data_IF_649244777502
#
_entry.id   IF_649244777502
#
_cell.length_a   1.000
_cell.length_b   1.000
_cell.length_c   1.000
_cell.angle_alpha   90.00
_cell.angle_beta   90.00
_cell.angle_gamma   90.00
#
_symmetry.space_group_name_H-M   'P 1'
#
loop_
_entity.id
_entity.type
_entity.pdbx_description
1 polymer ?
#
# COMPACT_ATOMS: atom_id res chain seq x y z
N UNK A 1 -53.50 -31.16 75.80
CA UNK A 1 -52.91 -32.79 76.17
C UNK A 1 -53.98 -33.65 75.61
N UNK A 2 -53.88 -34.76 75.28
CA UNK A 2 -54.71 -35.83 74.47
C UNK A 2 -54.98 -35.26 73.25
N UNK A 3 -55.11 -36.50 72.01
CA UNK A 3 -55.01 -37.74 72.09
C UNK A 3 -54.88 -38.17 70.42
N UNK A 4 -54.74 -39.66 70.23
CA UNK A 4 -55.00 -40.69 69.72
C UNK A 4 -54.63 -40.22 67.63
N UNK A 5 -54.82 -41.14 67.07
CA UNK A 5 -55.11 -42.90 67.31
C UNK A 5 -54.67 -43.00 66.16
N UNK A 6 -54.30 -44.38 65.70
CA UNK A 6 -54.38 -45.54 64.73
C UNK A 6 -53.90 -45.58 63.50
N UNK A 7 -53.69 -46.62 62.46
CA UNK A 7 -53.94 -47.88 62.47
C UNK A 7 -52.90 -48.65 61.58
N UNK A 8 -52.18 -49.60 61.61
CA UNK A 8 -52.17 -50.65 60.86
C UNK A 8 -52.70 -50.79 59.33
N UNK A 9 -52.12 -50.92 58.33
CA UNK A 9 -52.80 -52.13 57.00
C UNK A 9 -51.73 -52.03 56.39
N UNK A 10 -50.78 -52.69 56.26
CA UNK A 10 -50.20 -53.72 54.93
C UNK A 10 -51.21 -54.55 54.26
N UNK A 11 -50.35 -54.79 53.77
CA UNK A 11 -50.97 -56.05 52.02
C UNK A 11 -51.21 -55.27 50.95
N UNK A 12 -50.80 -55.69 49.70
CA UNK A 12 -50.35 -56.27 49.06
C UNK A 12 -51.42 -57.42 48.29
N UNK A 13 -51.20 -57.38 46.47
CA UNK A 13 -51.86 -58.57 45.49
C UNK A 13 -52.99 -57.58 45.10
N UNK A 14 -52.98 -57.38 44.15
CA UNK A 14 -52.74 -58.98 42.76
C UNK A 14 -53.23 -57.86 41.66
N UNK A 15 -52.14 -58.46 40.66
CA UNK A 15 -52.73 -58.78 39.27
C UNK A 15 -53.92 -58.48 38.66
N UNK A 16 -53.21 -57.96 37.82
CA UNK A 16 -53.75 -58.14 36.09
C UNK A 16 -53.58 -57.32 34.85
N UNK A 17 -52.52 -57.33 34.40
CA UNK A 17 -52.48 -56.74 32.81
C UNK A 17 -53.50 -57.26 31.58
N UNK A 18 -54.17 -56.32 31.08
CA UNK A 18 -54.45 -56.59 29.80
C UNK A 18 -53.58 -55.36 28.58
N UNK A 19 -53.10 -55.13 28.16
CA UNK A 19 -53.27 -55.32 26.17
C UNK A 19 -53.71 -53.75 26.00
N UNK A 20 -52.24 -53.05 25.34
CA UNK A 20 -52.38 -51.72 24.28
C UNK A 20 -54.10 -51.18 24.08
N UNK A 21 -53.40 -50.07 24.33
CA UNK A 21 -54.03 -48.91 22.86
C UNK A 21 -52.97 -47.57 22.79
N UNK A 22 -52.74 -47.42 22.04
CA UNK A 22 -51.70 -46.09 21.75
C UNK A 22 -52.49 -44.88 22.00
N UNK A 23 -51.74 -43.82 22.59
CA UNK A 23 -52.57 -42.00 22.36
C UNK A 23 -51.21 -41.67 23.94
N UNK A 24 -50.24 -41.60 23.97
CA UNK A 24 -50.12 -39.92 23.55
C UNK A 24 -50.21 -38.78 24.56
N UNK A 25 -49.31 -38.57 25.04
CA UNK A 25 -48.84 -37.07 25.07
C UNK A 25 -47.32 -36.98 26.44
N UNK A 26 -46.61 -36.16 25.67
CA UNK A 26 -45.93 -35.04 26.20
C UNK A 26 -44.93 -35.58 27.70
N UNK A 27 -43.71 -35.78 27.34
CA UNK A 27 -43.06 -35.30 27.82
C UNK A 27 -42.38 -34.29 27.58
N UNK A 28 -42.40 -33.35 28.70
CA UNK A 28 -41.65 -31.91 28.91
C UNK A 28 -40.24 -32.26 29.16
N UNK A 29 -39.45 -32.11 27.94
CA UNK A 29 -38.03 -32.04 27.97
C UNK A 29 -37.91 -30.63 27.66
N UNK A 30 -37.56 -29.25 28.52
CA UNK A 30 -36.80 -28.12 28.68
C UNK A 30 -36.87 -27.48 27.76
N UNK A 31 -37.24 -26.20 26.92
CA UNK A 31 -36.45 -25.51 26.53
C UNK A 31 -35.24 -24.88 26.76
N UNK A 32 -34.32 -25.67 25.41
CA UNK A 32 -33.07 -25.21 24.85
C UNK A 32 -33.11 -23.73 25.34
N UNK A 33 -32.66 -23.19 26.14
CA UNK A 33 -32.16 -21.94 25.81
C UNK A 33 -31.16 -21.66 25.14
N UNK A 34 -30.88 -21.65 23.76
CA UNK A 34 -30.66 -20.96 22.95
C UNK A 34 -29.93 -19.70 23.47
N UNK A 35 -28.96 -19.48 24.09
CA UNK A 35 -27.61 -18.97 24.07
C UNK A 35 -27.28 -17.85 22.60
N UNK A 36 -28.59 -17.16 22.50
CA UNK A 36 -28.13 -16.13 21.46
C UNK A 36 -26.64 -15.00 22.22
N UNK A 37 -25.74 -15.63 21.51
CA UNK A 37 -24.90 -14.80 22.17
C UNK A 37 -25.20 -13.47 21.26
N UNK A 38 -26.13 -12.80 21.70
CA UNK A 38 -25.82 -11.62 21.12
C UNK A 38 -24.68 -10.87 21.03
N UNK A 39 -23.77 -10.88 20.61
CA UNK A 39 -22.71 -10.16 20.33
C UNK A 39 -23.45 -8.89 18.89
N UNK A 40 -22.70 -8.00 20.24
CA UNK A 40 -23.47 -6.50 20.39
C UNK A 40 -23.52 -5.92 18.58
N UNK A 41 -24.39 -5.45 18.00
CA UNK A 41 -23.73 -5.42 16.46
C UNK A 41 -22.88 -3.78 16.82
N UNK A 42 -22.69 -3.26 18.18
CA UNK A 42 -21.71 -2.20 18.24
C UNK A 42 -20.47 -2.51 18.10
N UNK A 43 -19.67 -4.14 18.97
CA UNK A 43 -18.36 -4.35 18.62
C UNK A 43 -17.92 -4.45 17.08
N UNK A 44 -19.10 -5.22 16.55
CA UNK A 44 -18.96 -5.27 15.23
C UNK A 44 -18.44 -4.42 14.17
N UNK A 45 -19.13 -2.88 14.26
CA UNK A 45 -19.50 -1.83 13.99
C UNK A 45 -18.38 -0.97 14.46
N UNK A 46 -17.75 -1.05 15.73
CA UNK A 46 -16.40 -0.57 15.86
C UNK A 46 -15.41 -1.38 15.41
N UNK A 47 -15.02 -2.62 15.34
CA UNK A 47 -14.37 -3.28 14.60
C UNK A 47 -13.98 -2.80 13.45
N UNK A 48 -14.83 -2.84 12.19
CA UNK A 48 -15.34 -2.13 11.11
C UNK A 48 -14.77 -0.78 10.59
N UNK A 49 -14.89 -0.04 11.88
CA UNK A 49 -14.64 1.44 12.16
C UNK A 49 -13.04 1.35 12.05
N UNK A 50 -12.45 0.86 12.59
CA UNK A 50 -11.14 0.11 13.19
C UNK A 50 -10.57 -0.07 11.84
N UNK A 51 -11.15 -0.87 11.08
CA UNK A 51 -10.29 -1.55 9.73
C UNK A 51 -10.15 -0.46 8.96
N UNK A 52 -11.35 0.37 8.75
CA UNK A 52 -11.62 1.28 8.07
C UNK A 52 -10.21 2.80 8.38
N UNK A 53 -10.27 2.87 9.37
CA UNK A 53 -8.96 3.72 9.71
C UNK A 53 -8.32 3.37 9.47
N UNK A 54 -7.47 2.39 9.54
CA UNK A 54 -6.49 1.38 9.61
C UNK A 54 -5.93 1.42 7.69
N UNK A 55 -6.95 1.06 7.47
CA UNK A 55 -7.21 1.48 5.65
C UNK A 55 -6.80 3.02 5.12
N UNK A 56 -7.03 3.74 5.97
CA UNK A 56 -6.79 5.14 5.39
C UNK A 56 -5.39 5.83 6.46
N UNK A 57 -5.35 5.12 7.24
CA UNK A 57 -4.03 5.25 7.73
C UNK A 57 -2.43 5.01 7.17
N UNK A 58 -3.11 3.69 6.24
CA UNK A 58 -2.40 2.52 5.52
C UNK A 58 -2.04 3.60 4.03
N UNK A 59 -2.84 3.52 3.79
CA UNK A 59 -3.10 4.53 2.14
C UNK A 59 -2.87 5.78 2.36
N UNK A 60 -2.76 6.87 3.41
CA UNK A 60 -2.53 8.17 3.28
C UNK A 60 -0.99 7.90 3.63
N UNK A 61 -0.32 6.92 4.71
CA UNK A 61 0.70 6.72 4.55
C UNK A 61 1.97 6.22 3.48
N UNK A 62 1.04 5.95 2.68
CA UNK A 62 1.67 4.92 1.45
C UNK A 62 1.74 6.27 0.13
N UNK A 63 0.67 7.28 0.45
CA UNK A 63 0.61 8.48 -0.56
C UNK A 63 1.40 9.67 -0.12
N UNK A 64 2.12 9.17 1.21
CA UNK A 64 2.97 10.14 2.04
C UNK A 64 4.49 9.55 1.54
N UNK A 65 4.36 8.50 1.65
CA UNK A 65 5.52 7.39 1.06
C UNK A 65 5.45 7.34 -0.17
N UNK A 66 5.47 8.12 -1.25
CA UNK A 66 5.92 8.31 -2.15
C UNK A 66 7.74 8.95 -1.73
N UNK A 67 8.27 7.89 -1.20
CA UNK A 67 9.98 8.32 -0.91
C UNK A 67 10.30 8.81 -2.39
N UNK A 68 10.65 10.35 -1.90
CA UNK A 68 11.72 11.13 -2.48
C UNK A 68 12.98 10.36 -2.51
N UNK A 69 13.07 9.36 -3.78
CA UNK A 69 13.80 8.49 -3.99
C UNK A 69 15.02 9.44 -4.11
N UNK A 70 15.93 8.95 -3.07
CA UNK A 70 17.19 9.39 -2.68
C UNK A 70 18.63 8.38 -2.55
N UNK A 71 18.86 8.16 -3.59
CA UNK A 71 19.61 6.72 -3.69
C UNK A 71 20.70 6.84 -5.13
N UNK A 72 21.33 5.99 -4.96
CA UNK A 72 22.37 4.89 -6.50
C UNK A 72 21.02 4.87 -7.57
N UNK A 73 21.47 4.87 -8.20
CA UNK A 73 20.44 4.20 -9.36
C UNK A 73 21.57 3.63 -10.63
N UNK A 74 21.35 2.83 -10.89
CA UNK A 74 22.14 2.68 -12.53
C UNK A 74 20.92 1.86 -13.49
N UNK A 75 21.32 3.31 -14.49
CA UNK A 75 20.43 3.08 -15.65
C UNK A 75 21.68 2.27 -16.71
N UNK A 76 20.39 1.60 -17.68
CA UNK A 76 21.07 1.03 -18.73
C UNK A 76 20.60 1.74 -20.00
N UNK A 77 21.79 1.81 -21.38
CA UNK A 77 20.79 2.40 -22.00
C UNK A 77 20.00 1.10 -22.90
N UNK A 78 19.45 1.28 -23.90
CA UNK A 78 18.14 0.23 -24.17
C UNK A 78 16.94 -0.46 -23.14
N UNK A 79 16.96 -0.62 -21.92
CA UNK A 79 16.18 -0.47 -20.67
C UNK A 79 14.71 0.29 -21.55
N UNK A 80 13.85 -0.68 -21.74
CA UNK A 80 12.49 0.39 -21.86
C UNK A 80 11.67 0.34 -20.73
N UNK A 81 12.35 0.06 -19.51
CA UNK A 81 11.64 0.74 -18.35
C UNK A 81 13.16 2.00 -17.41
N UNK A 82 12.86 2.41 -17.77
CA UNK A 82 13.25 4.29 -17.38
C UNK A 82 12.88 4.17 -15.53
N UNK A 83 13.68 4.69 -14.92
CA UNK A 83 13.62 4.82 -13.42
C UNK A 83 12.13 5.72 -12.69
N UNK A 84 10.84 5.55 -12.34
CA UNK A 84 10.48 6.27 -12.18
C UNK A 84 9.99 6.81 -10.58
N UNK A 85 10.19 7.95 -10.84
CA UNK A 85 10.52 8.58 -8.69
C UNK A 85 8.71 9.68 -8.90
N UNK A 86 8.72 9.82 -7.76
CA UNK A 86 7.75 10.38 -7.18
C UNK A 86 8.21 11.93 -6.59
N UNK A 87 7.46 13.15 -7.12
CA UNK A 87 8.04 14.35 -6.15
C UNK A 87 6.98 15.04 -6.57
N UNK A 88 6.46 16.00 -5.09
CA UNK A 88 5.06 16.80 -5.17
C UNK A 88 3.96 15.74 -5.54
N UNK A 89 3.78 14.39 -5.89
CA UNK A 89 2.41 13.84 -6.10
C UNK A 89 2.83 14.43 -7.95
N UNK A 90 3.84 14.46 -8.20
CA UNK A 90 3.71 14.19 -9.55
C UNK A 90 4.92 12.85 -9.88
N UNK A 91 4.43 12.53 -10.86
CA UNK A 91 5.55 11.20 -11.13
C UNK A 91 6.16 11.57 -12.60
N UNK A 92 8.03 11.30 -12.77
CA UNK A 92 8.22 11.27 -13.56
C UNK A 92 9.50 9.94 -13.62
N UNK A 93 9.89 10.12 -15.04
CA UNK A 93 10.63 9.00 -15.97
C UNK A 93 12.10 9.80 -16.11
N UNK A 94 13.16 8.65 -15.46
CA UNK A 94 14.63 8.96 -15.78
C UNK A 94 15.05 8.03 -16.88
N UNK A 95 15.34 8.17 -18.05
CA UNK A 95 16.16 7.35 -18.93
C UNK A 95 17.18 7.56 -19.60
N UNK A 96 18.60 6.87 -19.89
CA UNK A 96 19.46 6.77 -20.36
C UNK A 96 19.14 6.60 -21.95
N UNK A 97 20.30 7.88 -22.54
CA UNK A 97 19.60 8.10 -23.53
C UNK A 97 21.29 7.87 -24.31
N UNK A 98 22.35 8.07 -23.77
CA UNK A 98 23.82 7.73 -24.53
C UNK A 98 24.83 7.75 -23.67
N UNK A 99 25.78 7.08 -23.56
CA UNK A 99 26.94 7.32 -22.91
C UNK A 99 28.05 7.86 -23.64
N UNK A 100 29.42 8.14 -22.99
CA UNK A 100 30.26 8.37 -23.68
C UNK A 100 31.46 8.15 -22.61
N UNK A 101 31.81 7.13 -22.42
CA UNK A 101 33.01 6.73 -21.12
C UNK A 101 34.28 7.27 -21.71
N UNK A 102 34.74 7.50 -23.18
CA UNK A 102 36.21 8.51 -23.15
C UNK A 102 35.83 9.88 -22.73
N UNK A 103 34.80 10.59 -22.84
CA UNK A 103 34.53 11.68 -22.05
C UNK A 103 34.07 11.54 -20.60
N UNK A 104 33.95 11.01 -20.04
CA UNK A 104 32.95 10.70 -18.51
C UNK A 104 31.79 11.77 -18.63
N UNK A 105 30.80 11.06 -19.76
CA UNK A 105 29.64 12.01 -19.76
C UNK A 105 28.66 10.38 -20.47
N UNK A 106 27.43 10.80 -19.95
CA UNK A 106 26.33 10.50 -20.08
C UNK A 106 24.71 11.28 -20.10
N UNK A 107 23.90 11.28 -21.61
CA UNK A 107 22.76 12.01 -21.79
C UNK A 107 21.31 11.35 -21.31
N UNK A 108 20.89 11.93 -20.58
CA UNK A 108 19.70 11.45 -19.89
C UNK A 108 18.59 12.06 -20.39
N UNK A 109 17.20 11.05 -20.35
CA UNK A 109 16.09 12.19 -20.74
C UNK A 109 15.30 12.15 -19.54
N UNK A 110 15.00 13.22 -19.06
CA UNK A 110 13.71 13.37 -18.27
C UNK A 110 12.40 13.58 -18.51
N UNK A 111 11.34 13.21 -18.76
CA UNK A 111 9.98 13.43 -18.51
C UNK A 111 9.03 13.39 -17.36
N UNK A 112 7.99 14.09 -17.46
CA UNK A 112 6.63 13.99 -16.30
C UNK A 112 5.49 12.92 -17.20
N UNK A 113 5.48 11.68 -16.47
CA UNK A 113 4.33 11.54 -16.66
C UNK A 113 3.01 11.67 -17.06
N UNK A 114 2.26 11.56 -17.78
CA UNK A 114 2.12 10.54 -18.78
C UNK A 114 3.29 11.02 -19.93
N UNK A 115 4.13 10.13 -20.37
CA UNK A 115 5.15 9.97 -21.12
C UNK A 115 4.50 10.77 -22.91
N UNK A 116 3.48 10.36 -22.96
CA UNK A 116 2.65 11.12 -24.39
C UNK A 116 2.36 12.05 -24.41
N UNK A 117 2.06 12.76 -23.78
CA UNK A 117 1.85 14.23 -23.79
C UNK A 117 3.02 15.30 -23.09
N UNK A 118 3.88 14.63 -22.25
CA UNK A 118 5.24 15.82 -22.00
C UNK A 118 6.12 15.34 -22.80
N UNK A 119 6.83 16.63 -23.85
CA UNK A 119 7.82 15.84 -24.40
C UNK A 119 9.46 15.89 -23.52
N UNK A 120 10.44 14.77 -23.50
CA UNK A 120 11.52 14.94 -22.54
C UNK A 120 12.24 16.07 -22.67
N UNK A 121 13.25 16.54 -21.11
CA UNK A 121 14.15 17.29 -21.40
C UNK A 121 15.54 16.25 -21.34
N UNK A 122 16.44 16.68 -22.52
CA UNK A 122 17.91 16.00 -22.37
C UNK A 122 18.40 16.94 -20.88
N UNK A 123 19.27 16.10 -20.66
CA UNK A 123 20.31 16.23 -19.58
C UNK A 123 21.68 15.88 -19.60
N UNK A 124 22.79 16.78 -20.27
CA UNK A 124 24.16 15.85 -19.41
C UNK A 124 24.99 15.53 -18.73
N UNK A 125 25.12 15.35 -18.28
CA UNK A 125 25.52 14.69 -17.08
C UNK A 125 26.94 14.11 -17.46
N UNK A 126 28.51 15.44 -16.63
CA UNK A 126 29.31 14.68 -16.66
C UNK A 126 29.76 14.02 -15.32
N UNK A 127 30.68 12.73 -15.61
CA UNK A 127 31.03 12.27 -13.99
C UNK A 127 31.06 13.37 -13.26
N UNK A 128 30.76 12.94 -11.60
CA UNK A 128 31.17 13.98 -10.50
C UNK A 128 30.61 15.11 -10.55
N UNK A 129 29.81 15.74 -11.31
CA UNK A 129 29.42 17.11 -11.55
C UNK A 129 27.98 17.01 -10.65
N UNK A 130 27.16 17.87 -9.85
CA UNK A 130 25.69 17.96 -9.59
C UNK A 130 25.50 18.90 -10.44
N UNK A 131 24.33 18.59 -11.18
CA UNK A 131 23.76 19.06 -12.60
C UNK A 131 22.18 19.62 -11.54
N UNK A 132 21.52 20.74 -11.63
CA UNK A 132 20.41 21.13 -11.15
C UNK A 132 19.69 21.67 -12.03
N UNK A 133 19.02 20.64 -11.80
CA UNK A 133 17.33 20.59 -12.40
C UNK A 133 16.15 21.45 -12.02
N UNK A 134 15.49 22.71 -12.03
CA UNK A 134 14.45 23.10 -11.30
C UNK A 134 13.87 23.93 -12.64
N UNK A 135 12.60 23.16 -12.98
CA UNK A 135 12.11 23.47 -14.47
C UNK A 135 10.34 24.21 -13.73
N UNK A 136 10.41 24.49 -12.69
CA UNK A 136 9.27 25.09 -12.15
C UNK A 136 7.32 24.25 -12.66
N UNK A 137 8.19 23.01 -12.04
CA UNK A 137 6.75 22.55 -11.98
C UNK A 137 6.41 21.59 -13.71
N UNK A 138 6.83 22.35 -14.48
CA UNK A 138 7.19 21.62 -16.32
C UNK A 138 7.89 20.06 -16.24
N UNK A 139 8.94 19.95 -15.66
CA UNK A 139 9.81 19.21 -15.21
C UNK A 139 10.12 18.74 -13.83
N UNK A 140 10.92 17.53 -13.38
CA UNK A 140 11.36 17.45 -12.23
C UNK A 140 12.35 18.65 -11.79
N UNK A 141 12.53 18.87 -10.61
CA UNK A 141 13.11 19.48 -9.67
C UNK A 141 13.90 18.45 -9.23
N UNK A 142 15.09 18.26 -9.41
CA UNK A 142 16.18 17.61 -9.04
C UNK A 142 17.58 17.84 -9.01
N UNK A 143 18.55 17.33 -7.84
CA UNK A 143 20.16 17.43 -8.48
C UNK A 143 20.66 16.29 -8.80
N UNK A 144 21.08 16.19 -10.07
CA UNK A 144 21.62 15.11 -10.41
C UNK A 144 23.26 14.64 -10.10
N UNK A 145 23.68 13.61 -9.58
CA UNK A 145 25.58 13.17 -9.83
C UNK A 145 25.40 11.84 -10.34
N UNK A 146 26.15 11.92 -11.72
CA UNK A 146 26.45 11.09 -12.21
C UNK A 146 27.79 10.72 -11.28
N UNK A 147 27.59 9.19 -10.98
CA UNK A 147 28.88 8.93 -10.21
C UNK A 147 30.12 7.91 -11.03
N UNK A 148 29.28 7.32 -11.97
CA UNK A 148 29.98 6.02 -12.85
C UNK A 148 29.48 6.42 -14.28
N UNK A 149 29.93 5.94 -15.69
CA UNK A 149 30.01 5.53 -16.81
C UNK A 149 30.78 4.60 -17.16
N UNK A 150 29.93 3.66 -18.50
CA UNK A 150 30.42 3.05 -18.58
C UNK A 150 30.14 2.45 -20.27
N UNK A 151 30.45 1.66 -21.31
CA UNK A 151 29.83 1.68 -22.67
C UNK A 151 28.33 1.65 -22.91
N UNK A 152 27.53 0.95 -21.39
CA UNK A 152 26.12 0.68 -21.42
C UNK A 152 25.55 1.44 -20.49
N UNK A 153 25.78 1.83 -19.58
CA UNK A 153 25.81 2.47 -18.26
C UNK A 153 26.14 3.52 -17.80
N UNK A 154 25.30 4.48 -16.90
CA UNK A 154 25.29 5.21 -16.04
C UNK A 154 24.66 5.05 -14.76
N UNK A 155 25.95 5.19 -13.24
CA UNK A 155 25.48 5.00 -12.02
C UNK A 155 25.06 6.77 -11.93
N UNK A 156 23.78 6.95 -11.29
CA UNK A 156 23.46 8.25 -11.00
C UNK A 156 22.84 8.09 -9.59
N UNK A 157 23.47 9.27 -8.66
CA UNK A 157 22.52 9.99 -7.01
C UNK A 157 21.63 10.80 -7.37
N UNK A 158 20.43 10.34 -7.35
CA UNK A 158 19.04 11.67 -7.58
C UNK A 158 18.98 12.29 -6.07
N UNK A 159 18.86 13.34 -6.06
CA UNK A 159 18.17 13.96 -5.22
C UNK A 159 17.05 14.95 -5.34
N UNK A 160 15.81 14.98 -4.95
CA UNK A 160 14.54 15.65 -5.46
C UNK A 160 14.71 16.73 -4.50
N UNK A 161 14.25 18.04 -4.81
CA UNK A 161 14.27 19.70 -4.40
C UNK A 161 13.18 20.12 -4.03
N UNK A 162 12.88 20.20 -3.12
CA UNK A 162 11.58 21.70 -2.82
C UNK A 162 11.68 22.69 -3.97
N UNK A 163 10.63 22.72 -4.70
CA UNK A 163 10.79 24.17 -5.72
C UNK A 163 10.87 25.47 -4.75
N UNK A 164 10.87 25.19 -3.51
CA UNK A 164 10.95 26.47 -2.32
C UNK A 164 11.95 26.70 -2.42
N UNK A 165 13.18 26.23 -2.54
CA UNK A 165 14.83 26.55 -2.32
C UNK A 165 15.00 26.86 -3.13
N UNK A 166 14.80 27.36 -4.54
CA UNK A 166 14.73 28.50 -5.33
C UNK A 166 16.10 28.54 -6.17
N UNK A 167 16.58 26.82 -6.44
CA UNK A 167 17.95 27.19 -6.75
C UNK A 167 17.58 26.59 -8.67
N UNK A 168 18.57 27.51 -8.50
CA UNK A 168 18.80 27.96 -10.53
C UNK A 168 19.27 26.70 -11.28
N UNK A 169 18.47 26.35 -12.47
CA UNK A 169 18.61 25.19 -13.19
C UNK A 169 20.12 25.65 -14.11
N UNK A 170 20.80 24.58 -14.09
CA UNK A 170 22.06 24.35 -14.66
C UNK A 170 22.04 24.66 -16.29
N UNK A 171 21.52 25.54 -16.83
CA UNK A 171 20.92 25.63 -17.89
C UNK A 171 21.72 25.25 -19.21
N UNK A 172 23.33 25.55 -18.82
CA UNK A 172 23.99 24.99 -19.59
C UNK A 172 24.46 23.42 -19.93
N UNK A 173 23.77 22.22 -19.27
CA UNK A 173 23.23 20.99 -19.15
C UNK A 173 21.67 20.93 -19.67
N UNK A 174 21.04 22.00 -20.06
CA UNK A 174 19.94 21.32 -20.08
C UNK A 174 19.37 21.53 -21.47
N UNK A 175 19.45 20.48 -22.64
CA UNK A 175 18.47 20.84 -23.54
C UNK A 175 16.69 20.36 -23.91
N UNK A 176 16.29 21.76 -23.68
CA UNK A 176 14.93 21.66 -24.45
C UNK A 176 14.16 21.13 -24.92
N UNK A 177 12.85 20.11 -24.98
CA UNK A 177 12.24 19.60 -26.59
C UNK A 177 12.42 18.74 -27.19
N UNK A 178 13.64 17.53 -26.22
CA UNK A 178 14.01 15.98 -26.66
C UNK A 178 12.85 15.35 -27.09
N UNK A 179 13.68 14.54 -28.42
CA UNK A 179 12.62 13.81 -28.87
C UNK A 179 13.16 12.15 -28.60
N UNK A 180 12.41 11.25 -27.73
CA UNK A 180 12.95 9.83 -28.00
C UNK A 180 13.10 9.57 -29.34
N UNK A 181 14.29 9.00 -29.61
CA UNK A 181 15.03 8.51 -30.95
C UNK A 181 14.94 7.24 -30.66
#
# INVERSE_FOLDING_TARGET
MVDKKESDADKLLNNRNPTKVKKGQNKLGSPKLKSKNKYNNMTYGIAILVVLIIIIVIAVAAYYNTGVYKGNVTLSIGTSKGIVYSINNSEYSIYLYSTNSKSNTADVYITKSPIFINKPIEVNLPVGTLVHINTSGKYANLIIKMTSVSSDNATLNIYPVSPSLGISPDYSHITYNATFG
#
